data_IF_636585339583
#
_entry.id   IF_636585339583
#
_cell.length_a   1.000
_cell.length_b   1.000
_cell.length_c   1.000
_cell.angle_alpha   90.00
_cell.angle_beta   90.00
_cell.angle_gamma   90.00
#
_symmetry.space_group_name_H-M   'P 1'
#
loop_
_entity.id
_entity.type
_entity.pdbx_description
1 polymer ?
#
# COMPACT_ATOMS: atom_id res chain seq x y z
N UNK A 1 -31.98 -8.57 1.16
CA UNK A 1 -31.83 -8.62 -0.29
C UNK A 1 -30.36 -9.91 0.18
N UNK A 2 -29.70 -9.73 1.08
CA UNK A 2 -29.01 -10.80 1.58
C UNK A 2 -28.46 -12.20 1.36
N UNK A 3 -29.73 -13.07 1.31
CA UNK A 3 -29.67 -14.54 1.63
C UNK A 3 -29.02 -15.15 0.69
N UNK A 4 -28.92 -14.96 -0.51
CA UNK A 4 -28.66 -14.98 -1.87
C UNK A 4 -27.28 -15.11 -2.09
N UNK A 5 -26.31 -14.33 -1.50
CA UNK A 5 -25.36 -14.30 -2.05
C UNK A 5 -24.56 -15.03 -0.60
N UNK A 6 -25.01 -14.80 0.66
CA UNK A 6 -23.86 -15.65 1.41
C UNK A 6 -24.49 -17.76 1.18
N UNK A 7 -25.64 -17.99 0.42
CA UNK A 7 -25.73 -19.19 0.18
C UNK A 7 -25.16 -19.49 -0.62
N UNK A 8 -24.81 -18.39 -1.86
CA UNK A 8 -23.71 -19.00 -2.71
C UNK A 8 -22.47 -19.06 -2.75
N UNK A 9 -22.06 -18.30 -1.48
CA UNK A 9 -20.84 -18.58 -1.28
C UNK A 9 -20.37 -19.68 -0.66
N UNK A 10 -21.12 -19.94 0.60
CA UNK A 10 -21.24 -21.01 1.25
C UNK A 10 -21.44 -22.31 0.25
N UNK A 11 -21.89 -22.53 -0.78
CA UNK A 11 -21.88 -23.69 -1.80
C UNK A 11 -20.56 -23.10 -2.22
N UNK A 12 -20.04 -22.61 -2.44
CA UNK A 12 -18.58 -22.33 -3.95
C UNK A 12 -17.37 -22.98 -2.44
N UNK A 13 -17.38 -22.41 -1.31
CA UNK A 13 -16.42 -23.25 -0.40
C UNK A 13 -17.09 -24.45 0.20
N UNK A 14 -17.88 -24.90 0.10
CA UNK A 14 -18.42 -26.35 0.03
C UNK A 14 -17.62 -27.37 -1.01
N UNK A 15 -18.26 -26.74 -1.96
CA UNK A 15 -17.49 -27.44 -3.77
C UNK A 15 -16.08 -27.46 -3.25
N UNK A 16 -15.20 -26.03 -3.11
CA UNK A 16 -13.83 -26.38 -3.35
C UNK A 16 -13.51 -26.70 -2.17
N UNK A 17 -14.07 -27.29 -0.88
CA UNK A 17 -13.34 -27.67 0.08
C UNK A 17 -13.80 -29.04 -0.27
N UNK A 18 -15.06 -29.83 -0.71
CA UNK A 18 -15.36 -31.26 -1.16
C UNK A 18 -14.81 -31.65 -2.28
N UNK A 19 -14.17 -30.56 -3.20
CA UNK A 19 -13.35 -30.78 -4.30
C UNK A 19 -11.84 -31.46 -3.81
N UNK A 20 -11.49 -30.56 -3.32
CA UNK A 20 -9.94 -30.13 -2.29
C UNK A 20 -9.51 -30.84 -1.15
N UNK A 21 -10.60 -31.38 -0.40
CA UNK A 21 -10.54 -32.41 0.74
C UNK A 21 -9.78 -33.58 0.93
N UNK A 22 -9.33 -33.83 -0.05
CA UNK A 22 -8.35 -35.35 -0.19
C UNK A 22 -6.94 -34.25 -0.09
N UNK A 23 -6.28 -34.62 1.11
CA UNK A 23 -5.49 -34.01 1.52
C UNK A 23 -4.19 -34.62 0.73
N UNK A 24 -3.49 -33.14 -0.16
CA UNK A 24 -2.43 -33.56 -0.79
C UNK A 24 -2.85 -34.12 -2.81
N UNK A 25 -3.74 -33.64 -2.83
CA UNK A 25 -3.98 -33.68 -4.71
C UNK A 25 -2.95 -33.47 -5.56
N UNK A 26 -2.53 -34.97 -6.31
CA UNK A 26 -1.77 -34.33 -7.32
C UNK A 26 -2.46 -33.50 -8.52
N UNK A 27 -1.72 -33.07 -9.57
CA UNK A 27 -2.05 -31.95 -10.68
C UNK A 27 -2.86 -33.08 -11.34
N UNK A 28 -3.34 -34.24 -11.92
CA UNK A 28 -4.13 -34.98 -12.65
C UNK A 28 -5.38 -35.19 -11.94
N UNK A 29 -5.43 -34.84 -10.10
CA UNK A 29 -6.55 -35.37 -9.49
C UNK A 29 -7.21 -33.62 -9.69
N UNK A 30 -6.38 -32.74 -9.58
CA UNK A 30 -7.15 -31.17 -9.12
C UNK A 30 -7.53 -30.81 -10.61
N UNK A 31 -6.84 -31.28 -11.82
CA UNK A 31 -7.63 -31.26 -13.39
C UNK A 31 -8.82 -31.76 -13.42
N UNK A 32 -8.99 -33.30 -13.29
CA UNK A 32 -9.81 -33.77 -13.09
C UNK A 32 -11.25 -33.42 -12.49
N UNK A 33 -10.85 -33.48 -11.43
CA UNK A 33 -12.28 -33.28 -10.27
C UNK A 33 -12.55 -31.45 -11.04
N UNK A 34 -12.03 -30.17 -11.08
CA UNK A 34 -12.18 -29.03 -11.62
C UNK A 34 -12.70 -29.30 -12.81
N UNK A 35 -12.50 -30.37 -13.84
CA UNK A 35 -12.52 -30.00 -15.04
C UNK A 35 -14.21 -31.24 -14.99
N UNK A 36 -14.58 -32.38 -14.15
CA UNK A 36 -15.89 -32.50 -14.26
C UNK A 36 -16.92 -31.66 -13.43
N UNK A 37 -15.97 -30.46 -12.64
CA UNK A 37 -17.52 -29.93 -11.92
C UNK A 37 -17.71 -29.05 -13.03
N UNK A 38 -16.52 -28.06 -14.02
CA UNK A 38 -16.76 -27.66 -15.29
C UNK A 38 -17.83 -28.06 -15.79
N UNK A 39 -17.71 -29.55 -16.60
CA UNK A 39 -18.64 -30.08 -17.09
C UNK A 39 -20.39 -30.47 -16.64
N UNK A 40 -20.97 -29.91 -14.94
CA UNK A 40 -22.04 -29.81 -14.59
C UNK A 40 -22.08 -28.14 -13.84
N UNK A 41 -21.21 -27.54 -15.01
CA UNK A 41 -21.89 -26.10 -14.82
C UNK A 41 -21.48 -24.98 -13.85
N UNK A 42 -19.40 -25.92 -12.82
CA UNK A 42 -19.29 -25.28 -12.56
C UNK A 42 -18.52 -24.01 -13.70
N UNK A 43 -18.21 -22.60 -13.00
CA UNK A 43 -17.16 -21.93 -13.48
C UNK A 43 -16.08 -21.40 -12.69
N UNK A 44 -14.83 -21.95 -12.35
CA UNK A 44 -13.46 -21.35 -12.06
C UNK A 44 -13.72 -19.56 -12.29
N UNK A 45 -13.93 -19.16 -11.28
CA UNK A 45 -14.39 -17.21 -11.47
C UNK A 45 -12.80 -16.80 -11.16
N UNK A 46 -12.92 -15.66 -10.78
CA UNK A 46 -11.39 -15.45 -10.81
C UNK A 46 -11.53 -15.29 -9.18
N UNK A 47 -12.60 -14.61 -8.28
CA UNK A 47 -12.79 -14.80 -6.74
C UNK A 47 -12.46 -16.47 -6.36
N UNK A 48 -12.97 -17.40 -7.18
CA UNK A 48 -13.02 -18.53 -6.88
C UNK A 48 -11.79 -18.86 -6.40
N UNK A 49 -10.65 -18.61 -7.22
CA UNK A 49 -9.63 -18.68 -7.44
C UNK A 49 -8.91 -18.34 -6.04
N UNK A 50 -8.72 -16.97 -5.71
CA UNK A 50 -8.72 -16.26 -4.36
C UNK A 50 -9.20 -16.67 -3.15
N UNK A 51 -10.44 -17.32 -3.33
CA UNK A 51 -10.84 -18.32 -2.11
C UNK A 51 -10.23 -19.63 -2.30
N UNK A 52 -10.31 -20.57 -3.45
CA UNK A 52 -9.30 -21.74 -3.12
C UNK A 52 -7.81 -21.61 -2.50
N UNK A 53 -7.60 -20.34 -2.79
CA UNK A 53 -5.95 -20.16 -2.33
C UNK A 53 -5.92 -19.88 -1.06
N UNK A 54 -6.68 -19.14 -0.10
CA UNK A 54 -7.24 -18.80 0.75
C UNK A 54 -7.37 -20.15 1.60
N UNK A 55 -8.33 -20.88 1.36
CA UNK A 55 -8.26 -22.31 1.78
C UNK A 55 -7.46 -23.09 1.97
N UNK A 56 -6.33 -23.03 1.52
CA UNK A 56 -5.06 -23.78 0.54
C UNK A 56 -4.05 -23.26 1.69
N UNK A 57 -4.17 -22.40 2.60
CA UNK A 57 -2.84 -21.20 2.71
C UNK A 57 -2.06 -22.42 3.44
N UNK A 58 -2.15 -23.18 4.64
CA UNK A 58 -1.42 -24.11 5.36
C UNK A 58 -0.91 -25.08 4.17
N UNK A 59 -1.37 -25.27 3.40
CA UNK A 59 -0.80 -26.33 2.47
C UNK A 59 -0.23 -25.59 1.18
N UNK A 60 0.19 -24.54 0.31
CA UNK A 60 0.26 -23.78 -0.39
C UNK A 60 2.02 -24.36 -0.97
N UNK A 61 2.72 -24.44 -0.16
CA UNK A 61 3.79 -24.83 -0.33
C UNK A 61 4.09 -26.46 -1.12
N UNK A 62 3.35 -27.29 -0.47
CA UNK A 62 3.16 -28.81 -0.95
C UNK A 62 2.19 -28.68 -2.20
N UNK A 63 1.49 -28.16 -2.25
CA UNK A 63 0.74 -28.03 -3.45
C UNK A 63 -0.23 -27.13 -4.37
N UNK A 64 0.64 -26.00 -4.13
CA UNK A 64 0.15 -24.87 -4.89
C UNK A 64 0.33 -24.88 -6.54
N UNK A 65 1.75 -25.41 -6.38
CA UNK A 65 2.55 -25.47 -8.12
C UNK A 65 1.13 -26.21 -8.57
N UNK A 66 0.03 -27.52 -8.29
CA UNK A 66 -0.57 -28.09 -8.97
C UNK A 66 -1.46 -27.60 -9.34
N UNK A 67 -2.27 -26.49 -7.88
CA UNK A 67 -2.82 -25.87 -8.01
C UNK A 67 -3.25 -24.75 -8.78
N UNK A 68 -2.24 -23.93 -9.14
CA UNK A 68 -2.12 -22.77 -10.22
C UNK A 68 -2.13 -24.04 -11.55
N UNK A 69 -1.37 -24.33 -12.00
CA UNK A 69 -1.17 -25.52 -12.89
C UNK A 69 -2.65 -26.01 -13.36
N UNK A 70 -3.56 -26.54 -12.51
CA UNK A 70 -5.08 -26.79 -12.66
C UNK A 70 -5.68 -26.06 -13.18
N UNK A 71 -6.10 -24.61 -12.26
CA UNK A 71 -6.57 -23.37 -12.65
C UNK A 71 -5.81 -23.13 -14.10
N UNK A 72 -4.78 -22.86 -14.47
CA UNK A 72 -4.11 -22.33 -16.01
C UNK A 72 -4.80 -23.62 -17.16
N UNK A 73 -5.00 -24.78 -16.47
CA UNK A 73 -5.68 -25.94 -17.44
C UNK A 73 -6.82 -25.50 -18.13
N UNK A 74 -7.78 -25.16 -17.00
CA UNK A 74 -9.79 -25.35 -16.21
C UNK A 74 -9.93 -24.20 -17.63
N UNK A 75 -8.74 -23.05 -17.07
CA UNK A 75 -9.49 -21.95 -17.67
C UNK A 75 -8.64 -21.23 -19.43
N UNK A 76 -8.21 -22.56 -19.80
CA UNK A 76 -7.05 -22.59 -20.97
C UNK A 76 -6.39 -20.89 -21.33
N UNK A 77 -5.80 -20.80 -19.87
CA UNK A 77 -4.70 -19.61 -19.78
C UNK A 77 -3.28 -19.92 -19.94
N UNK A 78 -2.42 -18.70 -19.32
CA UNK A 78 -1.30 -19.45 -18.89
C UNK A 78 -0.84 -19.24 -17.64
N UNK A 79 -0.02 -19.95 -17.19
CA UNK A 79 0.26 -20.07 -15.37
C UNK A 79 0.74 -18.76 -15.01
N UNK A 80 1.19 -17.76 -16.37
CA UNK A 80 1.67 -16.40 -15.50
C UNK A 80 0.54 -15.35 -15.42
N UNK A 81 -0.43 -15.49 -16.55
CA UNK A 81 -1.90 -14.88 -16.53
C UNK A 81 -2.85 -15.33 -15.07
N UNK A 82 -2.99 -17.07 -14.57
CA UNK A 82 -3.48 -17.24 -13.43
C UNK A 82 -2.64 -17.15 -12.32
N UNK A 83 -1.24 -16.42 -12.18
CA UNK A 83 -0.18 -16.06 -11.25
C UNK A 83 -1.00 -14.67 -11.07
N UNK A 84 -1.01 -13.87 -12.36
CA UNK A 84 -1.38 -12.52 -12.08
C UNK A 84 -2.94 -12.23 -11.48
N UNK A 85 -3.39 -13.49 -11.55
CA UNK A 85 -5.34 -13.26 -11.71
C UNK A 85 -5.09 -13.79 -9.81
N UNK A 86 -4.82 -14.53 -9.58
CA UNK A 86 -4.43 -14.79 -7.95
C UNK A 86 -3.98 -13.66 -6.96
N UNK A 87 -2.87 -13.36 -7.67
CA UNK A 87 -1.99 -12.03 -7.10
C UNK A 87 -3.03 -10.69 -6.65
N UNK A 88 -4.05 -10.70 -7.60
CA UNK A 88 -4.65 -9.52 -8.12
C UNK A 88 -6.05 -9.65 -7.01
N UNK A 89 -6.29 -11.42 -6.86
CA UNK A 89 -7.57 -11.37 -6.04
C UNK A 89 -7.13 -11.43 -4.45
N UNK A 90 -5.90 -11.94 -4.38
CA UNK A 90 -5.41 -11.64 -2.96
C UNK A 90 -5.25 -10.17 -2.38
N UNK A 91 -4.79 -9.35 -3.36
CA UNK A 91 -4.72 -7.94 -2.96
C UNK A 91 -6.26 -7.08 -3.33
N UNK A 92 -7.37 -7.81 -3.34
CA UNK A 92 -8.49 -7.42 -2.92
C UNK A 92 -8.49 -6.94 -1.76
N UNK A 93 -9.18 -5.79 -1.78
CA UNK A 93 -9.34 -4.92 -0.46
C UNK A 93 -10.28 -5.81 0.68
N UNK A 94 -11.62 -6.10 -0.14
CA UNK A 94 -12.14 -6.85 0.76
C UNK A 94 -12.02 -8.20 1.17
N UNK A 95 -10.97 -8.91 1.34
CA UNK A 95 -10.13 -10.05 1.60
C UNK A 95 -9.63 -9.36 2.65
N UNK A 96 -9.40 -9.70 3.59
CA UNK A 96 -8.93 -9.22 5.19
C UNK A 96 -7.46 -10.11 5.17
N UNK A 97 -6.21 -10.32 4.15
CA UNK A 97 -5.86 -10.84 4.53
C UNK A 97 -4.88 -10.93 5.97
N UNK A 98 -5.18 -11.87 6.45
CA UNK A 98 -4.33 -11.93 8.21
C UNK A 98 -2.65 -12.15 7.88
N UNK A 99 -2.02 -13.10 6.73
CA UNK A 99 -1.12 -13.67 6.70
C UNK A 99 -0.66 -13.47 5.62
N UNK A 100 0.67 -13.48 4.87
CA UNK A 100 1.89 -12.96 3.97
C UNK A 100 2.54 -14.32 3.49
N UNK A 101 2.14 -15.18 4.14
CA UNK A 101 2.67 -16.64 3.49
C UNK A 101 2.04 -16.83 1.60
N UNK A 102 0.95 -16.87 1.48
CA UNK A 102 0.34 -16.48 0.01
C UNK A 102 1.15 -15.74 -0.72
N UNK A 103 0.95 -14.25 -0.65
CA UNK A 103 1.70 -13.33 -1.04
C UNK A 103 2.94 -13.61 -1.78
N UNK A 104 3.76 -14.04 -0.50
CA UNK A 104 5.05 -14.36 -0.51
C UNK A 104 5.25 -15.60 -1.58
N UNK A 105 4.43 -16.97 -1.73
CA UNK A 105 4.56 -17.83 -2.25
C UNK A 105 4.07 -17.44 -3.61
N UNK A 106 3.04 -17.06 -4.19
CA UNK A 106 2.78 -16.45 -5.45
C UNK A 106 3.93 -15.15 -6.27
N UNK A 107 4.42 -14.22 -5.17
CA UNK A 107 5.29 -13.37 -5.97
C UNK A 107 6.65 -13.97 -6.38
N UNK A 108 7.18 -14.94 -5.61
CA UNK A 108 7.98 -15.73 -5.78
C UNK A 108 8.30 -16.28 -7.54
N UNK A 109 6.90 -16.65 -7.99
CA UNK A 109 6.83 -17.50 -9.07
C UNK A 109 6.04 -16.84 -10.18
N UNK A 110 6.13 -15.02 -10.05
CA UNK A 110 5.40 -13.87 -11.13
C UNK A 110 6.95 -13.51 -11.70
N UNK A 111 6.90 -13.54 -12.88
CA UNK A 111 8.21 -12.94 -13.85
C UNK A 111 8.89 -11.57 -13.43
N UNK A 112 7.69 -11.02 -13.36
CA UNK A 112 7.54 -9.71 -13.21
C UNK A 112 6.91 -9.12 -11.84
N UNK A 113 7.17 -9.00 -10.60
CA UNK A 113 6.77 -9.04 -9.27
C UNK A 113 6.41 -7.75 -9.29
N UNK A 114 7.24 -6.68 -9.36
CA UNK A 114 7.07 -4.97 -8.83
C UNK A 114 5.86 -4.78 -9.83
N UNK A 115 6.00 -4.86 -11.52
CA UNK A 115 5.13 -4.44 -12.44
C UNK A 115 3.74 -5.28 -12.10
N UNK A 116 3.79 -6.46 -11.85
CA UNK A 116 2.19 -7.37 -11.96
C UNK A 116 1.38 -7.08 -10.27
N UNK A 117 2.40 -6.44 -9.52
CA UNK A 117 1.72 -6.26 -7.99
C UNK A 117 1.23 -4.65 -8.33
N UNK A 118 2.21 -3.71 -8.84
CA UNK A 118 1.50 -2.11 -9.34
C UNK A 118 0.39 -2.54 -10.31
N UNK A 119 0.36 -3.21 -11.23
CA UNK A 119 -1.04 -3.78 -12.01
C UNK A 119 -2.08 -3.80 -10.54
N UNK A 120 -1.95 -4.63 -10.26
CA UNK A 120 -3.00 -5.07 -9.10
C UNK A 120 -3.42 -4.28 -8.40
N UNK A 121 -2.49 -3.60 -7.90
CA UNK A 121 -2.80 -2.39 -6.72
C UNK A 121 -3.76 -1.29 -7.23
N UNK A 122 -3.82 -0.96 -8.54
CA UNK A 122 -4.07 -0.20 -9.34
C UNK A 122 -5.14 -0.62 -10.10
N UNK A 123 -5.80 -1.94 -10.06
CA UNK A 123 -6.85 -2.29 -10.12
C UNK A 123 -8.24 -2.19 -9.82
N UNK A 124 -7.78 -2.02 -8.34
CA UNK A 124 -8.73 -1.68 -7.42
C UNK A 124 -9.08 0.11 -7.09
N UNK A 125 -8.54 1.07 -8.13
CA UNK A 125 -8.34 2.38 -8.28
C UNK A 125 -8.17 2.80 -6.89
N UNK A 126 -6.99 2.84 -6.11
CA UNK A 126 -6.35 3.62 -5.35
C UNK A 126 -6.59 5.07 -5.83
N UNK A 127 -7.39 6.11 -6.27
CA UNK A 127 -7.79 6.89 -6.78
C UNK A 127 -6.80 8.72 -6.59
N UNK A 128 -6.28 8.47 -7.54
CA UNK A 128 -5.28 9.58 -7.07
C UNK A 128 -6.04 10.87 -6.04
N UNK A 129 -5.41 10.85 -4.93
CA UNK A 129 -6.66 11.61 -4.08
C UNK A 129 -6.11 13.29 -3.97
N UNK A 130 -4.80 13.28 -4.59
CA UNK A 130 -4.68 15.32 -4.71
C UNK A 130 -5.42 15.74 -5.56
N UNK A 131 -6.23 14.96 -7.12
CA UNK A 131 -7.28 15.35 -7.63
C UNK A 131 -8.67 15.50 -7.29
N UNK A 132 -8.62 14.75 -6.36
CA UNK A 132 -9.62 14.95 -5.34
C UNK A 132 -9.98 15.93 -4.42
N UNK A 133 -9.00 16.03 -3.93
CA UNK A 133 -8.92 16.98 -2.77
C UNK A 133 -8.54 18.61 -3.47
N UNK A 134 -8.43 18.79 -4.40
CA UNK A 134 -7.97 20.31 -5.65
C UNK A 134 -9.66 19.95 -6.20
N UNK A 135 -10.33 19.08 -6.68
CA UNK A 135 -11.44 19.43 -7.48
C UNK A 135 -12.31 19.10 -6.54
N UNK A 136 -12.26 18.87 -5.47
CA UNK A 136 -13.22 18.80 -4.14
C UNK A 136 -13.34 20.19 -3.20
N UNK A 137 -12.70 21.19 -3.43
CA UNK A 137 -12.55 22.37 -2.61
C UNK A 137 -11.74 21.87 -1.19
N UNK A 138 -10.74 20.80 -1.30
CA UNK A 138 -9.87 20.90 -0.32
C UNK A 138 -10.23 19.62 0.56
N UNK A 139 -11.58 19.29 0.24
CA UNK A 139 -12.24 17.76 0.93
C UNK A 139 -11.79 16.45 0.45
N UNK A 140 -11.34 15.95 1.73
CA UNK A 140 -10.80 14.95 1.50
C UNK A 140 -12.49 13.75 1.92
N UNK A 141 -12.37 12.71 1.18
CA UNK A 141 -13.46 11.98 1.46
C UNK A 141 -13.53 10.67 2.50
N UNK A 142 -14.12 10.08 3.11
CA UNK A 142 -13.80 9.53 3.83
C UNK A 142 -13.55 8.12 4.08
N UNK A 143 -13.78 7.93 2.42
CA UNK A 143 -13.59 6.69 2.26
C UNK A 143 -12.27 6.16 2.18
N UNK A 144 -11.50 7.53 1.90
CA UNK A 144 -10.19 7.70 1.82
C UNK A 144 -9.11 8.42 3.01
N UNK A 145 -9.99 8.12 3.65
CA UNK A 145 -9.22 9.12 5.19
C UNK A 145 -8.74 6.87 5.90
N UNK A 146 -8.70 6.26 5.60
CA UNK A 146 -8.51 4.83 5.70
C UNK A 146 -7.89 3.90 5.17
N UNK A 147 -6.73 3.45 5.71
CA UNK A 147 -6.33 2.14 4.78
C UNK A 147 -7.20 1.34 3.87
N UNK A 148 -7.07 1.13 2.56
CA UNK A 148 -7.55 -0.26 2.10
C UNK A 148 -7.28 -1.51 2.53
N UNK A 149 -5.93 -1.71 2.82
CA UNK A 149 -5.47 -2.77 2.80
C UNK A 149 -5.63 -3.24 4.27
N UNK A 150 -5.32 -4.44 4.71
CA UNK A 150 -4.69 -4.77 6.59
C UNK A 150 -2.96 -4.23 6.17
N UNK A 151 -2.76 -3.71 7.43
CA UNK A 151 -1.94 -3.84 7.56
C UNK A 151 -0.19 -4.86 7.24
N UNK A 152 -0.47 -5.80 7.34
CA UNK A 152 0.40 -7.03 6.66
C UNK A 152 0.45 -6.74 5.40
N UNK A 153 0.01 -6.35 4.42
CA UNK A 153 -0.11 -5.84 3.08
C UNK A 153 0.67 -4.68 3.03
N UNK A 154 0.72 -3.74 3.41
CA UNK A 154 1.76 -2.96 3.40
C UNK A 154 3.15 -3.18 4.45
N UNK A 155 2.90 -3.64 5.08
CA UNK A 155 4.48 -4.07 5.58
C UNK A 155 5.35 -4.97 4.84
N UNK A 156 4.67 -6.36 3.99
CA UNK A 156 4.85 -7.01 3.29
C UNK A 156 5.43 -6.64 2.04
N UNK A 157 4.40 -5.66 1.64
CA UNK A 157 4.90 -5.60 0.12
C UNK A 157 6.58 -3.91 0.39
N UNK A 158 6.25 -2.93 1.66
CA UNK A 158 7.90 -2.51 2.07
C UNK A 158 8.79 -3.70 1.95
N UNK A 159 8.86 -4.76 2.60
CA UNK A 159 9.88 -5.54 3.02
C UNK A 159 10.45 -6.14 1.66
N UNK A 160 9.29 -6.77 0.91
CA UNK A 160 9.74 -7.34 0.10
C UNK A 160 10.15 -6.69 -1.21
N UNK A 161 9.47 -5.13 -1.51
CA UNK A 161 9.89 -4.67 -2.30
C UNK A 161 10.67 -3.46 -2.73
N UNK A 162 10.99 -2.73 -1.02
CA UNK A 162 11.87 -1.86 -0.63
C UNK A 162 11.51 -0.43 -0.99
N UNK A 163 12.23 -0.02 -0.17
CA UNK A 163 11.24 1.86 -0.36
C UNK A 163 11.22 2.55 -1.54
N UNK A 164 12.26 2.18 -2.66
CA UNK A 164 12.95 2.82 -3.92
C UNK A 164 11.56 2.22 -4.99
N UNK A 165 10.36 0.75 -4.07
CA UNK A 165 9.96 0.62 -5.42
C UNK A 165 8.74 1.32 -5.67
N UNK A 166 8.67 1.08 -7.06
CA UNK A 166 7.31 1.63 -7.83
C UNK A 166 5.74 1.30 -6.83
N UNK A 167 5.58 0.23 -6.17
CA UNK A 167 4.81 -0.62 -5.28
C UNK A 167 4.60 0.29 -3.81
N UNK A 168 5.59 0.36 -3.22
CA UNK A 168 6.38 0.88 -2.19
C UNK A 168 5.44 2.63 -2.39
N UNK A 169 6.39 3.37 -3.27
CA UNK A 169 5.68 4.85 -3.44
C UNK A 169 4.37 5.06 -3.72
N UNK A 170 3.79 4.17 -4.54
CA UNK A 170 1.91 3.75 -4.86
C UNK A 170 1.09 4.27 -3.53
N UNK A 171 1.53 2.98 -2.58
CA UNK A 171 1.24 2.92 -1.47
C UNK A 171 1.47 3.80 -0.31
N UNK A 172 2.66 4.95 -0.40
CA UNK A 172 2.50 5.91 0.33
C UNK A 172 2.02 7.09 0.28
N UNK A 173 1.34 7.00 -1.06
CA UNK A 173 -0.02 8.11 -1.91
C UNK A 173 -0.85 8.12 -0.79
N UNK A 174 -1.43 6.64 -1.08
CA UNK A 174 -2.44 6.36 -0.67
C UNK A 174 -2.10 6.80 1.31
N UNK A 175 -1.37 6.00 2.11
CA UNK A 175 -0.61 6.34 3.39
C UNK A 175 -0.97 7.55 4.16
N UNK A 176 -0.42 8.46 2.71
CA UNK A 176 -0.11 10.01 3.08
C UNK A 176 -1.60 10.43 3.19
N UNK A 177 -2.55 9.99 2.07
CA UNK A 177 -3.79 10.67 2.08
C UNK A 177 -4.53 10.64 3.09
N UNK A 178 -4.51 9.03 3.58
CA UNK A 178 -5.65 8.43 5.13
C UNK A 178 -5.01 9.05 5.93
N UNK A 179 -3.92 9.35 6.19
CA UNK A 179 -3.41 9.90 7.07
C UNK A 179 -3.52 11.39 7.40
N UNK A 180 -3.31 12.19 6.47
CA UNK A 180 -3.60 13.58 6.70
C UNK A 180 -5.07 13.80 6.48
N UNK A 181 -6.49 12.92 5.84
CA UNK A 181 -7.76 13.15 5.93
C UNK A 181 -7.93 13.05 7.18
N UNK A 182 -7.32 11.87 7.66
CA UNK A 182 -7.93 11.48 9.48
C UNK A 182 -7.54 12.41 10.16
N UNK A 183 -6.36 13.23 9.75
CA UNK A 183 -5.79 14.42 10.64
C UNK A 183 -6.96 15.50 10.21
N UNK A 184 -7.53 15.80 9.66
CA UNK A 184 -8.60 16.74 9.25
C UNK A 184 -9.70 16.99 9.67
N UNK A 185 -10.24 14.93 9.86
CA UNK A 185 -11.24 14.96 10.35
C UNK A 185 -11.30 14.70 12.14
N UNK A 186 -10.43 14.13 12.63
CA UNK A 186 -10.10 14.34 13.84
C UNK A 186 -10.25 15.92 14.16
N UNK A 187 -9.52 16.76 13.83
CA UNK A 187 -9.63 18.14 14.38
C UNK A 187 -10.88 18.58 14.38
N UNK A 188 -11.64 18.28 13.03
CA UNK A 188 -12.91 18.80 12.31
C UNK A 188 -14.23 18.56 14.11
N UNK A 189 -14.02 17.14 14.53
CA UNK A 189 -15.05 16.59 15.34
C UNK A 189 -14.06 16.60 16.82
N UNK A 190 -13.33 16.60 17.03
CA UNK A 190 -12.68 17.03 18.67
C UNK A 190 -13.46 17.96 18.97
N UNK A 191 -13.59 19.27 18.03
CA UNK A 191 -14.85 20.62 18.31
C UNK A 191 -16.28 20.04 18.47
N UNK A 192 -16.26 19.00 18.05
CA UNK A 192 -18.06 18.16 18.35
C UNK A 192 -18.27 17.46 19.53
N UNK A 193 -16.83 17.49 20.57
CA UNK A 193 -16.77 16.01 21.59
C UNK A 193 -17.58 14.68 21.76
N UNK A 194 -17.38 13.96 20.57
CA UNK A 194 -17.62 12.42 20.24
C UNK A 194 -16.72 11.42 19.94
N UNK A 195 -16.13 11.10 21.52
CA UNK A 195 -14.90 9.56 21.45
C UNK A 195 -15.64 8.69 20.62
N UNK A 196 -15.79 8.06 19.71
CA UNK A 196 -15.59 6.62 19.64
C UNK A 196 -14.01 5.79 19.84
N UNK A 197 -14.15 4.94 20.66
CA UNK A 197 -12.90 3.83 20.24
C UNK A 197 -12.27 3.21 19.37
N UNK A 198 -13.36 3.24 18.03
CA UNK A 198 -12.93 2.14 17.25
C UNK A 198 -12.43 3.37 16.18
N UNK A 199 -12.02 4.60 16.49
CA UNK A 199 -11.93 6.00 15.80
C UNK A 199 -10.07 5.54 16.12
N UNK A 200 -10.02 5.42 17.22
CA UNK A 200 -8.59 5.49 18.07
C UNK A 200 -7.87 4.04 17.53
N UNK A 201 -8.41 3.26 17.35
CA UNK A 201 -7.50 2.27 16.85
C UNK A 201 -7.17 2.16 15.54
N UNK A 202 -8.12 2.13 14.14
CA UNK A 202 -7.45 2.78 13.10
C UNK A 202 -7.10 3.92 12.87
N UNK A 203 -6.67 4.75 13.60
CA UNK A 203 -5.52 5.73 13.63
C UNK A 203 -4.08 5.70 13.89
N UNK A 204 -4.36 4.44 15.28
CA UNK A 204 -2.75 4.26 15.85
C UNK A 204 -2.26 3.41 14.62
N UNK A 205 -2.72 2.30 14.17
CA UNK A 205 -2.79 1.37 13.08
C UNK A 205 -1.86 2.63 11.75
N UNK A 206 -3.01 3.43 10.88
CA UNK A 206 -2.66 4.00 9.84
C UNK A 206 -1.14 5.11 10.75
N UNK A 207 -1.01 5.97 11.38
CA UNK A 207 -0.06 6.57 12.05
C UNK A 207 1.52 5.41 12.11
N UNK A 208 0.99 4.20 12.59
CA UNK A 208 2.28 3.18 12.38
C UNK A 208 3.09 2.98 11.17
N UNK A 209 1.93 2.42 10.15
CA UNK A 209 2.70 2.31 8.88
C UNK A 209 2.78 3.61 7.94
N UNK A 210 2.30 4.81 8.52
CA UNK A 210 2.78 6.40 7.75
C UNK A 210 4.22 6.32 8.44
N UNK A 211 4.24 6.49 9.79
CA UNK A 211 5.74 6.32 10.55
C UNK A 211 6.64 5.31 9.78
N UNK A 212 6.62 3.84 9.57
CA UNK A 212 7.36 2.72 9.19
C UNK A 212 7.45 3.15 7.92
N UNK A 213 6.68 3.56 6.75
CA UNK A 213 6.89 3.97 5.45
C UNK A 213 7.96 5.49 5.90
N UNK A 214 7.91 6.33 6.01
CA UNK A 214 8.67 7.32 6.24
C UNK A 214 9.76 7.17 7.04
N UNK A 215 9.83 6.16 8.20
CA UNK A 215 11.72 5.31 8.91
C UNK A 215 12.15 4.92 7.04
N UNK A 216 11.47 4.12 6.66
CA UNK A 216 12.24 3.46 5.27
C UNK A 216 12.80 4.27 4.63
N UNK A 217 12.54 5.73 4.73
CA UNK A 217 12.66 6.65 3.66
C UNK A 217 11.77 6.18 2.41
N UNK A 218 10.48 6.00 1.82
CA UNK A 218 9.79 5.75 1.02
C UNK A 218 9.49 7.10 0.29
N UNK A 219 10.10 7.37 -1.28
CA UNK A 219 9.88 8.24 -1.64
C UNK A 219 8.66 9.28 -1.38
N UNK A 220 8.12 10.78 -1.51
CA UNK A 220 6.91 11.14 -1.17
C UNK A 220 6.55 11.81 -2.66
N UNK A 221 6.04 11.71 -3.23
CA UNK A 221 5.62 12.62 -4.83
C UNK A 221 5.25 14.23 -4.61
N UNK A 222 5.90 15.09 -5.04
CA UNK A 222 5.62 16.76 -5.04
C UNK A 222 4.10 16.72 -5.17
N UNK A 223 3.34 16.07 -5.81
CA UNK A 223 1.77 16.34 -6.14
C UNK A 223 1.15 16.77 -4.42
N UNK A 224 1.62 16.00 -3.78
CA UNK A 224 1.19 15.24 -2.51
C UNK A 224 1.18 16.78 -1.88
N UNK A 225 2.87 17.60 -1.78
CA UNK A 225 2.49 19.06 -1.24
C UNK A 225 1.22 19.97 -0.67
N UNK A 226 0.30 20.01 -1.79
CA UNK A 226 -1.46 20.29 -1.18
C UNK A 226 -1.90 20.04 -0.09
N UNK A 227 -1.80 19.05 0.14
CA UNK A 227 -2.07 17.77 1.59
C UNK A 227 -1.67 18.91 2.51
N UNK A 228 -0.05 18.13 2.54
CA UNK A 228 0.89 18.81 3.47
C UNK A 228 0.26 20.42 4.06
N UNK A 229 0.28 21.16 3.45
CA UNK A 229 -0.17 22.24 3.39
C UNK A 229 -1.12 22.81 4.31
N UNK A 230 -2.40 22.18 4.90
CA UNK A 230 -2.96 22.17 4.98
C UNK A 230 -3.34 21.22 6.02
N UNK A 231 -2.30 20.38 6.39
CA UNK A 231 -2.50 19.09 7.45
C UNK A 231 -2.54 19.94 8.69
N UNK A 232 -3.12 19.89 9.50
CA UNK A 232 -3.20 20.31 11.11
C UNK A 232 -2.45 19.80 12.33
N UNK A 233 -2.23 18.60 11.56
CA UNK A 233 -0.55 17.51 12.24
C UNK A 233 0.79 18.16 12.09
N UNK A 234 1.41 17.93 13.34
CA UNK A 234 2.93 18.35 12.80
C UNK A 234 3.64 16.74 12.88
N UNK A 235 3.89 15.94 12.92
CA UNK A 235 4.19 14.79 12.51
C UNK A 235 4.38 14.76 10.71
N UNK A 236 3.44 14.27 10.46
CA UNK A 236 3.10 14.62 9.00
C UNK A 236 4.02 15.61 8.44
N UNK A 237 3.91 16.47 8.83
CA UNK A 237 4.87 17.98 8.07
C UNK A 237 6.56 17.90 8.63
N UNK A 238 6.46 17.58 9.42
CA UNK A 238 7.93 17.25 10.14
C UNK A 238 8.51 16.01 9.84
N UNK A 239 7.59 14.66 9.19
CA UNK A 239 8.61 13.39 8.16
C UNK A 239 8.80 13.86 6.45
N UNK A 240 7.82 15.19 6.35
CA UNK A 240 8.20 15.44 4.90
C UNK A 240 9.06 16.44 4.86
N UNK A 241 9.60 17.80 6.26
CA UNK A 241 10.79 18.48 5.66
C UNK A 241 11.88 17.53 6.36
N UNK A 242 11.90 17.43 7.72
CA UNK A 242 13.12 17.33 8.90
C UNK A 242 13.34 15.72 8.18
N UNK A 243 13.25 14.84 7.42
CA UNK A 243 13.41 13.51 6.97
C UNK A 243 13.51 13.35 5.45
N UNK A 244 11.90 13.34 4.66
CA UNK A 244 12.05 13.34 2.98
C UNK A 244 12.83 14.35 2.84
N UNK A 245 12.73 15.88 2.70
CA UNK A 245 13.24 16.45 1.79
C UNK A 245 14.49 16.49 2.31
N UNK A 246 14.75 16.34 3.82
CA UNK A 246 16.48 16.92 4.65
C UNK A 246 17.26 15.64 3.77
N UNK A 247 16.89 14.18 3.29
CA UNK A 247 17.55 13.63 2.75
C UNK A 247 17.44 13.88 1.44
N UNK A 248 16.50 14.10 0.38
CA UNK A 248 16.40 14.43 -1.20
C UNK A 248 17.74 16.05 -1.30
N UNK A 249 17.94 17.13 -0.52
CA UNK A 249 18.53 17.77 -0.87
C UNK A 249 19.87 17.90 0.34
N UNK A 250 19.98 16.76 0.79
CA UNK A 250 21.39 16.78 1.21
C UNK A 250 21.76 17.04 2.73
N UNK A 251 20.73 17.69 3.25
CA UNK A 251 20.52 18.58 4.39
C UNK A 251 20.84 17.57 5.73
N UNK A 252 21.72 17.80 6.73
CA UNK A 252 22.01 17.43 8.09
C UNK A 252 20.75 18.20 9.44
N UNK A 253 19.60 17.17 9.12
CA UNK A 253 18.46 17.22 10.16
C UNK A 253 18.21 16.43 11.19
N UNK A 254 18.42 16.61 12.18
CA UNK A 254 18.33 15.60 13.17
C UNK A 254 16.88 15.35 13.37
N UNK A 255 16.27 13.66 13.03
CA UNK A 255 14.75 13.84 13.14
C UNK A 255 14.32 12.64 14.13
N UNK A 256 13.94 12.79 15.26
CA UNK A 256 13.47 11.75 15.94
C UNK A 256 11.64 11.31 15.99
N UNK A 257 11.82 10.56 15.42
CA UNK A 257 10.18 10.22 15.39
C UNK A 257 9.66 9.78 16.58
N UNK A 258 8.07 10.06 16.17
CA UNK A 258 7.50 9.28 17.89
C UNK A 258 7.58 8.03 17.71
N UNK A 259 7.86 7.41 19.21
CA UNK A 259 8.22 5.81 19.30
C UNK A 259 7.01 5.02 18.29
N UNK A 260 7.47 4.41 17.64
CA UNK A 260 6.98 3.45 16.44
C UNK A 260 7.08 2.62 17.52
N UNK A 261 5.70 1.51 17.63
CA UNK A 261 5.88 0.18 18.30
C UNK A 261 6.43 -0.56 18.05
N UNK A 262 8.11 -0.73 18.27
CA UNK A 262 8.71 -2.05 17.32
C UNK A 262 7.56 -2.80 16.55
N UNK A 263 7.23 -3.24 15.16
CA UNK A 263 6.66 -4.17 14.62
C UNK A 263 7.49 -5.42 14.56
N UNK A 264 7.06 -6.30 14.82
CA UNK A 264 8.28 -7.50 14.70
C UNK A 264 8.78 -7.56 13.41
N UNK A 265 10.02 -8.06 13.23
CA UNK A 265 10.56 -8.03 11.71
C UNK A 265 9.75 -9.09 10.78
N UNK A 266 9.31 -9.10 9.91
CA UNK A 266 8.62 -10.14 8.97
C UNK A 266 9.87 -11.08 8.44
N UNK A 267 9.73 -12.28 8.61
CA UNK A 267 10.41 -12.98 7.89
C UNK A 267 10.44 -12.93 6.48
N UNK A 268 10.76 -12.65 5.44
CA UNK A 268 10.29 -12.34 4.03
C UNK A 268 11.63 -12.19 3.29
N UNK A 269 12.21 -12.74 2.17
CA UNK A 269 13.37 -12.85 1.83
C UNK A 269 12.90 -11.64 0.86
N UNK A 270 13.93 -9.95 1.08
CA UNK A 270 13.33 -9.45 -0.22
C UNK A 270 13.89 -9.37 -1.63
N UNK A 271 13.58 -8.82 -2.57
CA UNK A 271 13.94 -8.71 -3.91
C UNK A 271 15.02 -8.19 -4.04
N UNK A 272 16.09 -8.18 -4.71
CA UNK A 272 17.10 -7.42 -4.88
C UNK A 272 17.03 -6.15 -6.00
N UNK A 273 17.24 -5.26 -5.27
CA UNK A 273 16.89 -3.65 -5.54
C UNK A 273 18.37 -2.90 -6.04
N UNK A 274 18.30 -2.71 -6.84
CA UNK A 274 19.39 -1.33 -7.15
C UNK A 274 18.61 0.05 -6.22
N UNK A 275 19.82 0.51 -5.55
CA UNK A 275 19.28 1.53 -5.03
C UNK A 275 18.90 2.70 -5.95
N UNK A 276 18.86 3.63 -5.96
CA UNK A 276 18.53 4.48 -7.03
C UNK A 276 19.06 6.03 -6.20
N UNK A 277 20.11 6.28 -6.57
CA UNK A 277 20.13 7.81 -6.06
C UNK A 277 19.43 8.86 -6.68
N UNK A 278 18.43 8.94 -5.44
CA UNK A 278 17.55 10.75 -5.82
C UNK A 278 18.07 11.48 -7.15
N UNK A 279 17.08 11.84 -8.17
CA UNK A 279 17.88 12.12 -9.44
C UNK A 279 17.37 13.87 -9.02
N UNK A 280 18.37 14.56 -9.79
CA UNK A 280 18.12 16.04 -9.41
C UNK A 280 16.83 16.58 -10.64
N UNK A 281 16.25 15.50 -11.32
CA UNK A 281 15.05 15.71 -11.46
C UNK A 281 13.99 16.38 -10.75
N UNK A 282 14.28 14.89 -9.47
CA UNK A 282 13.05 15.03 -8.55
C UNK A 282 13.52 16.45 -7.77
N UNK A 283 14.59 16.46 -7.15
CA UNK A 283 14.94 18.13 -6.05
C UNK A 283 14.72 18.75 -7.45
N UNK A 284 14.65 19.48 -8.57
CA UNK A 284 14.23 20.13 -8.62
C UNK A 284 12.71 20.99 -9.19
N UNK A 285 12.19 19.56 -9.81
CA UNK A 285 10.60 19.04 -9.56
C UNK A 285 10.12 19.75 -8.21
N UNK A 286 10.65 19.30 -6.89
CA UNK A 286 10.60 19.55 -5.39
C UNK A 286 10.54 21.14 -5.30
N UNK A 287 11.66 21.71 -5.68
CA UNK A 287 12.33 22.96 -5.31
C UNK A 287 11.00 23.82 -6.22
N UNK A 288 10.72 23.62 -7.39
CA UNK A 288 9.59 24.34 -7.85
C UNK A 288 8.05 24.61 -7.19
N UNK A 289 7.74 23.21 -7.13
CA UNK A 289 6.35 23.03 -6.54
C UNK A 289 6.43 23.88 -4.64
N UNK A 290 7.66 23.46 -4.03
CA UNK A 290 8.07 24.51 -2.93
C UNK A 290 8.21 26.16 -2.52
N UNK A 291 8.26 26.43 -3.85
CA UNK A 291 8.50 27.69 -4.20
C UNK A 291 7.13 28.54 -4.89
N UNK A 292 6.50 28.15 -5.47
CA UNK A 292 5.21 27.74 -5.65
C UNK A 292 4.35 28.13 -4.82
N UNK A 293 4.52 27.38 -3.97
CA UNK A 293 3.64 27.23 -2.87
C UNK A 293 3.64 28.17 -1.66
N UNK A 294 4.89 28.60 -1.62
CA UNK A 294 5.79 29.71 -1.05
C UNK A 294 5.14 30.87 -0.94
N UNK A 295 4.74 30.96 -1.94
CA UNK A 295 3.76 32.43 -2.88
C UNK A 295 2.55 32.67 -2.09
N UNK A 296 1.91 31.65 -1.89
CA UNK A 296 0.49 31.26 -1.40
C UNK A 296 0.03 31.44 0.06
N UNK A 297 -1.13 32.28 0.39
CA UNK A 297 -0.91 32.50 1.52
C UNK A 297 -1.50 31.31 2.54
N UNK A 298 -2.52 30.36 1.85
CA UNK A 298 -3.37 29.42 2.42
C UNK A 298 -1.95 28.28 2.80
N UNK A 299 -2.00 28.52 3.95
CA UNK A 299 -1.23 26.83 4.61
C UNK A 299 -1.08 26.97 6.47
N UNK A 300 -1.04 26.00 7.02
CA UNK A 300 -0.98 25.63 8.63
C UNK A 300 0.32 26.69 8.83
N UNK A 301 0.15 27.16 10.29
CA UNK A 301 0.99 27.89 11.19
C UNK A 301 2.59 27.02 11.23
N UNK A 302 2.24 25.23 11.57
CA UNK A 302 3.36 24.58 11.11
C UNK A 302 3.67 24.34 10.19
N UNK A 303 3.18 24.52 8.87
CA UNK A 303 3.99 24.02 7.89
C UNK A 303 4.16 25.30 7.14
N UNK A 304 3.68 26.20 7.64
CA UNK A 304 4.89 27.62 7.26
C UNK A 304 6.04 27.92 8.08
N UNK A 305 6.35 27.83 9.03
CA UNK A 305 7.35 27.61 9.89
C UNK A 305 8.13 26.74 9.17
N UNK A 306 8.00 25.29 9.87
CA UNK A 306 8.85 24.07 8.84
C UNK A 306 8.94 24.16 7.39
N UNK A 307 8.79 25.10 6.74
CA UNK A 307 8.67 25.91 5.23
C UNK A 307 10.01 26.67 5.31
N UNK A 308 9.64 27.95 6.68
CA UNK A 308 10.88 28.87 6.64
C UNK A 308 11.95 28.39 7.24
N UNK A 309 12.25 27.52 7.97
CA UNK A 309 13.30 26.53 8.24
C UNK A 309 14.14 26.11 7.00
N UNK A 310 13.15 25.10 6.36
CA UNK A 310 13.90 24.25 5.03
C UNK A 310 14.80 25.94 4.07
N UNK A 311 13.91 27.23 3.64
CA UNK A 311 14.90 27.78 3.13
C UNK A 311 16.35 28.06 3.81
N UNK A 312 16.04 28.42 4.97
CA UNK A 312 17.12 28.65 6.22
C UNK A 312 18.30 27.21 6.00
N UNK A 313 17.92 26.24 6.11
CA UNK A 313 18.99 24.79 5.51
C UNK A 313 19.70 25.28 4.41
N UNK A 314 18.76 25.53 3.50
CA UNK A 314 19.40 25.34 1.90
C UNK A 314 20.18 26.90 1.69
N UNK A 315 20.26 27.20 2.85
CA UNK A 315 20.61 28.97 2.43
C UNK A 315 21.91 28.97 2.89
N UNK A 316 22.09 28.10 4.08
CA UNK A 316 23.38 27.76 5.42
C UNK A 316 24.39 26.97 4.52
N UNK A 317 23.50 25.82 3.80
CA UNK A 317 24.57 24.97 3.31
C UNK A 317 24.97 25.56 1.96
N UNK A 318 24.22 26.30 1.06
CA UNK A 318 24.69 26.96 -0.20
C UNK A 318 26.17 28.06 0.65
N UNK A 319 25.47 29.03 1.64
CA UNK A 319 26.98 29.03 1.92
C UNK A 319 28.37 28.55 2.42
N UNK A 320 28.07 27.58 2.72
CA UNK A 320 29.28 26.34 3.26
C UNK A 320 29.93 25.71 2.40
N UNK A 321 29.29 25.66 0.93
CA UNK A 321 29.86 25.13 -0.23
C UNK A 321 30.64 26.46 -1.16
N UNK A 322 30.05 27.48 -0.62
CA UNK A 322 30.49 29.10 -1.74
C UNK A 322 31.95 29.42 -0.75
N UNK A 323 31.87 29.31 0.49
CA UNK A 323 33.66 29.06 1.34
C UNK A 323 34.18 28.28 0.81
N UNK A 324 34.16 27.45 0.47
CA UNK A 324 34.66 26.00 0.43
C UNK A 324 35.40 26.25 -0.85
N UNK A 325 34.88 27.06 -2.29
CA UNK A 325 35.06 26.47 -3.23
C UNK A 325 36.06 27.65 -3.57
#
# INVERSE_FOLDING_TARGET
QNGCHEIVDDINDIVIKSVLADFNPNLDQFTQRLTDLHSVGFRLTDGMMGDALLLFESHIKDMGRALIDAFAIVRGMTRNDILSICLRELLNPDRNLERHDLLDYILDQVDNPEETTYRALRSYNIVNPVNIYLNGNGFIPLALTQLKYAPIVYEFMLVKFGADSSVSRYLMGEITTARIGKAKLHESNSTLALSNASIDNGWQELSNIFNVYCMEGVPIESQFLPLFRTCPEEIPIRCLFERYLAKLFELRVEFQPSRVDEIPPLQVTPFTHSTHRASDEARTEWLHEICSCYQNDEMTATFRHQLERFFQWEYAKAEIEAEIS
#
